data_IF_169771392626
#
_entry.id   IF_169771392626
#
_cell.length_a   1.000
_cell.length_b   1.000
_cell.length_c   1.000
_cell.angle_alpha   90.00
_cell.angle_beta   90.00
_cell.angle_gamma   90.00
#
_symmetry.space_group_name_H-M   'P 1'
#
loop_
_entity.id
_entity.type
_entity.pdbx_description
1 polymer ?
#
# COMPACT_ATOMS: atom_id res chain seq x y z
N UNK A 1 -4.53 4.63 -13.18
CA UNK A 1 -5.34 5.38 -14.05
C UNK A 1 -6.68 6.31 -13.12
N UNK A 2 -6.38 5.87 -11.98
CA UNK A 2 -7.49 6.67 -11.10
C UNK A 2 -6.61 8.20 -10.95
N UNK A 3 -5.81 8.10 -11.01
CA UNK A 3 -4.79 9.94 -10.81
C UNK A 3 -5.36 10.45 -12.31
N UNK A 4 -5.39 9.84 -13.42
CA UNK A 4 -5.45 10.28 -14.29
C UNK A 4 -7.29 11.30 -14.66
N UNK A 5 -7.95 10.26 -13.36
CA UNK A 5 -9.23 11.00 -13.97
C UNK A 5 -9.52 12.21 -12.46
N UNK A 6 -8.34 11.97 -11.43
CA UNK A 6 -8.95 13.10 -10.55
C UNK A 6 -8.00 14.01 -11.59
N UNK A 7 -7.14 14.51 -12.61
CA UNK A 7 -6.68 15.55 -13.06
C UNK A 7 -7.85 16.27 -14.35
N UNK A 8 -8.46 15.40 -14.94
CA UNK A 8 -9.01 15.52 -15.36
C UNK A 8 -10.12 16.24 -15.15
N UNK A 9 -11.32 15.73 -13.56
CA UNK A 9 -12.10 16.62 -13.49
C UNK A 9 -11.46 17.88 -12.46
N UNK A 10 -10.49 17.89 -11.94
CA UNK A 10 -10.12 18.73 -11.88
C UNK A 10 -9.80 20.05 -12.83
N UNK A 11 -9.38 19.89 -13.65
CA UNK A 11 -9.51 20.53 -15.41
C UNK A 11 -11.02 20.76 -15.49
N UNK A 12 -11.43 19.98 -15.69
CA UNK A 12 -13.27 20.25 -15.87
C UNK A 12 -13.44 20.91 -15.12
N UNK A 13 -13.39 21.12 -13.38
CA UNK A 13 -13.59 21.78 -12.41
C UNK A 13 -13.38 23.35 -13.06
N UNK A 14 -11.95 23.65 -13.11
CA UNK A 14 -11.19 24.87 -13.58
C UNK A 14 -12.13 25.03 -15.00
N UNK A 15 -12.53 24.66 -16.21
CA UNK A 15 -12.69 25.13 -17.19
C UNK A 15 -14.05 25.66 -16.94
N UNK A 16 -14.91 25.09 -15.96
CA UNK A 16 -16.37 25.14 -15.91
C UNK A 16 -16.43 26.90 -14.74
N UNK A 17 -15.20 26.76 -14.00
CA UNK A 17 -15.41 28.05 -12.90
C UNK A 17 -14.66 29.48 -13.80
N UNK A 18 -13.64 29.36 -15.07
CA UNK A 18 -13.43 29.82 -15.46
C UNK A 18 -11.94 30.38 -15.03
N UNK A 19 -11.27 29.55 -13.75
CA UNK A 19 -10.07 29.47 -13.11
C UNK A 19 -9.66 28.16 -13.80
N UNK A 20 -9.37 27.65 -15.11
CA UNK A 20 -8.26 27.01 -15.39
C UNK A 20 -6.65 27.27 -14.97
N UNK A 21 -6.36 28.22 -15.14
CA UNK A 21 -4.93 28.90 -14.50
C UNK A 21 -4.51 28.26 -13.34
N UNK A 22 -5.53 29.00 -12.41
CA UNK A 22 -5.01 28.26 -10.81
C UNK A 22 -5.23 27.32 -11.10
N UNK A 23 -5.85 26.23 -11.06
CA UNK A 23 -6.24 24.77 -11.19
C UNK A 23 -4.84 24.11 -11.42
N UNK A 24 -4.64 24.60 -12.50
CA UNK A 24 -3.21 24.22 -13.37
C UNK A 24 -2.07 23.77 -12.30
N UNK A 25 -2.13 25.25 -11.70
CA UNK A 25 -0.91 25.57 -10.89
C UNK A 25 -0.88 24.72 -9.25
N UNK A 26 -2.48 24.65 -9.01
CA UNK A 26 -2.45 23.42 -7.81
C UNK A 26 -2.35 22.15 -8.26
N UNK A 27 -2.38 21.52 -9.63
CA UNK A 27 -2.17 20.26 -9.72
C UNK A 27 -0.65 20.30 -10.34
N UNK A 28 -0.03 21.45 -10.62
CA UNK A 28 1.62 21.27 -10.34
C UNK A 28 1.99 21.18 -9.18
N UNK A 29 1.70 22.32 -8.20
CA UNK A 29 2.31 22.28 -6.87
C UNK A 29 1.85 20.64 -6.58
N UNK A 30 0.98 20.19 -6.81
CA UNK A 30 0.63 18.96 -6.14
C UNK A 30 1.59 17.24 -6.15
N UNK A 31 1.45 17.65 -7.83
CA UNK A 31 2.44 16.58 -8.50
C UNK A 31 3.89 16.92 -7.79
N UNK A 32 4.59 17.86 -8.16
CA UNK A 32 5.77 18.48 -7.64
C UNK A 32 5.88 17.77 -6.05
N UNK A 33 5.27 17.92 -4.93
CA UNK A 33 5.24 17.53 -4.05
C UNK A 33 5.36 16.41 -3.89
N UNK A 34 4.24 15.33 -4.53
CA UNK A 34 4.37 14.15 -4.52
C UNK A 34 5.19 13.32 -4.74
N UNK A 35 6.31 14.07 -6.17
CA UNK A 35 7.60 13.40 -6.86
C UNK A 35 8.60 13.61 -5.80
N UNK A 36 8.33 14.88 -4.96
CA UNK A 36 9.40 15.08 -4.02
C UNK A 36 9.70 14.07 -2.75
N UNK A 37 7.90 13.76 -2.47
CA UNK A 37 7.75 12.52 -1.27
C UNK A 37 8.53 11.32 -1.92
N UNK A 38 7.76 10.65 -3.32
CA UNK A 38 8.25 9.78 -3.91
C UNK A 38 9.99 9.36 -3.95
N UNK A 39 10.39 10.60 -4.16
CA UNK A 39 11.94 10.40 -4.07
C UNK A 39 12.80 10.08 -3.21
N UNK A 40 12.09 10.85 -1.86
CA UNK A 40 12.20 10.64 -0.66
C UNK A 40 12.35 9.37 -0.07
N UNK A 41 11.31 8.49 -0.16
CA UNK A 41 10.81 7.60 0.37
C UNK A 41 11.89 6.42 -0.40
N UNK A 42 12.28 6.56 -1.93
CA UNK A 42 13.28 5.74 -2.34
C UNK A 42 14.57 6.36 -2.35
N UNK A 43 14.87 7.17 -2.01
CA UNK A 43 16.12 7.70 -1.17
C UNK A 43 16.28 6.87 0.18
N UNK A 44 15.13 7.14 1.21
CA UNK A 44 15.39 6.38 2.11
C UNK A 44 15.65 4.87 1.81
N UNK A 45 14.45 3.68 1.19
CA UNK A 45 14.87 2.69 1.24
C UNK A 45 15.82 1.68 0.36
N UNK A 46 16.89 2.99 0.04
CA UNK A 46 17.64 2.48 -1.31
C UNK A 46 18.71 1.64 -0.43
N UNK A 47 19.31 2.51 0.75
CA UNK A 47 20.30 1.99 1.86
C UNK A 47 19.90 0.62 2.30
N UNK A 48 18.96 0.61 3.00
CA UNK A 48 18.34 -1.05 3.66
C UNK A 48 18.21 -1.51 2.56
N UNK A 49 17.77 -1.40 0.86
CA UNK A 49 17.15 -2.41 0.29
C UNK A 49 18.51 -2.91 -0.12
N UNK A 50 20.03 -2.20 -0.26
CA UNK A 50 21.07 -2.84 -0.82
C UNK A 50 21.59 -3.79 0.14
N UNK A 51 21.72 -3.75 1.95
CA UNK A 51 22.19 -4.14 2.29
C UNK A 51 21.42 -5.41 2.89
N UNK A 52 19.83 -5.40 2.82
CA UNK A 52 19.45 -6.85 3.03
C UNK A 52 19.51 -7.67 1.70
N UNK A 53 19.56 -7.22 0.11
CA UNK A 53 20.24 -7.62 -0.87
C UNK A 53 21.38 -8.17 -0.60
N UNK A 54 22.58 -7.40 -0.23
CA UNK A 54 24.12 -7.72 0.13
C UNK A 54 23.73 -9.49 0.95
N UNK A 55 23.40 -8.95 2.42
CA UNK A 55 23.16 -9.69 3.22
C UNK A 55 22.59 -11.61 2.52
N UNK A 56 21.61 -11.17 1.51
CA UNK A 56 20.51 -12.35 0.97
C UNK A 56 21.69 -13.30 0.52
N UNK A 57 22.14 -12.69 -0.27
CA UNK A 57 23.57 -13.08 -1.42
C UNK A 57 23.98 -13.42 -0.82
N UNK A 58 25.02 -13.45 0.38
CA UNK A 58 26.11 -13.45 1.06
C UNK A 58 25.71 -14.47 1.61
N UNK A 59 24.41 -14.80 2.12
CA UNK A 59 24.22 -15.92 3.26
C UNK A 59 23.60 -17.24 2.19
N UNK A 60 23.03 -16.60 1.02
CA UNK A 60 22.95 -17.77 0.10
C UNK A 60 23.81 -18.49 -0.77
N UNK A 61 25.11 -17.49 -0.98
CA UNK A 61 26.47 -18.52 -1.38
C UNK A 61 27.03 -19.09 0.00
N UNK A 62 26.91 -18.29 1.15
CA UNK A 62 27.68 -19.53 2.10
C UNK A 62 27.08 -20.71 2.51
N UNK A 63 25.27 -21.17 2.30
CA UNK A 63 24.33 -21.75 2.43
C UNK A 63 24.85 -23.03 0.86
N UNK A 64 25.11 -22.08 0.25
CA UNK A 64 25.06 -23.13 -1.57
C UNK A 64 26.55 -24.02 -1.54
N UNK A 65 27.72 -22.61 -1.32
CA UNK A 65 29.14 -23.08 -1.51
C UNK A 65 30.30 -23.70 -0.58
N UNK A 66 29.61 -23.01 0.93
CA UNK A 66 30.53 -22.97 2.10
C UNK A 66 30.49 -24.12 2.76
N UNK A 67 29.14 -24.24 3.18
CA UNK A 67 28.69 -25.22 3.99
C UNK A 67 28.68 -26.70 3.53
N UNK A 68 28.22 -26.80 2.75
CA UNK A 68 28.77 -28.23 1.85
C UNK A 68 29.92 -29.20 2.06
N UNK A 69 31.01 -28.04 1.92
CA UNK A 69 32.60 -28.30 1.98
C UNK A 69 32.75 -28.62 2.94
N UNK A 70 32.71 -27.80 4.21
CA UNK A 70 32.53 -28.39 5.79
C UNK A 70 32.14 -29.53 5.79
N UNK A 71 30.55 -30.13 5.58
CA UNK A 71 30.47 -30.98 5.44
C UNK A 71 30.95 -32.50 5.25
N UNK A 72 31.67 -32.09 3.69
CA UNK A 72 32.54 -33.43 4.08
C UNK A 72 33.77 -33.46 4.17
N UNK A 73 34.54 -32.52 5.13
CA UNK A 73 35.52 -32.64 5.64
C UNK A 73 34.96 -33.23 7.11
N UNK A 74 33.66 -32.77 7.50
CA UNK A 74 33.05 -33.86 8.96
C UNK A 74 33.26 -35.04 8.13
N UNK A 75 32.63 -35.22 7.39
CA UNK A 75 32.45 -36.93 6.83
C UNK A 75 33.49 -37.83 6.63
N UNK A 76 34.54 -36.87 5.88
CA UNK A 76 35.70 -37.39 5.69
C UNK A 76 36.89 -37.89 7.10
N UNK A 77 36.45 -37.02 8.38
CA UNK A 77 36.93 -37.57 9.48
C UNK A 77 36.64 -38.28 10.31
N UNK A 78 35.34 -38.96 9.99
CA UNK A 78 34.19 -39.82 10.62
C UNK A 78 33.47 -39.15 11.82
N UNK A 79 33.51 -37.79 11.95
CA UNK A 79 33.16 -37.00 13.18
C UNK A 79 31.38 -36.95 12.74
N UNK A 80 30.74 -36.83 14.18
CA UNK A 80 29.09 -37.12 13.88
C UNK A 80 28.93 -35.26 13.71
N UNK A 81 28.11 -34.28 12.81
CA UNK A 81 28.24 -33.00 12.79
C UNK A 81 27.25 -32.79 14.00
N UNK A 82 27.80 -31.60 14.05
CA UNK A 82 26.94 -30.89 15.73
C UNK A 82 25.43 -30.92 15.18
N UNK A 83 24.52 -30.62 15.95
CA UNK A 83 22.92 -30.29 15.65
C UNK A 83 22.84 -28.91 15.06
N UNK A 84 23.52 -27.87 15.61
CA UNK A 84 23.30 -26.25 14.21
C UNK A 84 23.68 -26.34 13.46
N UNK A 85 24.98 -27.26 13.04
CA UNK A 85 25.26 -27.48 11.40
C UNK A 85 24.50 -28.17 10.93
N UNK A 86 24.17 -29.26 11.82
CA UNK A 86 23.45 -30.21 10.54
C UNK A 86 22.07 -29.82 10.12
N UNK A 87 21.66 -28.69 10.82
CA UNK A 87 20.24 -28.11 10.75
C UNK A 87 20.67 -27.10 9.58
N UNK A 88 21.75 -26.62 9.45
CA UNK A 88 22.17 -25.48 8.39
C UNK A 88 22.11 -26.37 7.12
N UNK A 89 22.83 -27.82 7.34
CA UNK A 89 23.21 -28.23 6.23
C UNK A 89 22.00 -28.77 5.25
N UNK A 90 20.91 -28.99 6.41
CA UNK A 90 19.65 -29.45 5.90
C UNK A 90 18.83 -28.43 5.15
N UNK A 91 19.05 -27.40 5.78
CA UNK A 91 18.44 -26.18 4.64
C UNK A 91 19.28 -25.56 3.60
N UNK A 92 20.62 -25.99 3.35
CA UNK A 92 21.47 -25.96 2.60
C UNK A 92 21.22 -26.81 1.10
N UNK A 93 20.80 -27.70 1.71
CA UNK A 93 20.28 -29.27 0.49
C UNK A 93 19.14 -29.28 -0.08
N UNK A 94 17.90 -28.10 1.06
CA UNK A 94 16.95 -28.30 0.52
C UNK A 94 16.96 -26.99 -0.49
N UNK A 95 17.80 -25.73 -0.77
CA UNK A 95 17.77 -24.76 -1.08
C UNK A 95 18.38 -25.29 -2.42
N UNK A 96 19.45 -26.22 -2.22
CA UNK A 96 20.24 -26.70 -3.56
C UNK A 96 19.36 -27.52 -4.56
N UNK A 97 18.61 -28.69 -3.40
CA UNK A 97 17.59 -29.30 -4.13
C UNK A 97 16.50 -28.88 -5.09
N UNK A 98 15.29 -30.12 -5.27
CA UNK A 98 14.15 -29.38 -5.92
C UNK A 98 13.21 -28.51 -4.80
N UNK A 99 13.48 -29.14 -3.38
CA UNK A 99 13.22 -27.84 -2.76
C UNK A 99 13.17 -26.31 -2.71
N UNK A 100 13.73 -25.83 -3.22
CA UNK A 100 14.79 -24.51 -3.58
C UNK A 100 13.51 -24.31 -4.52
N UNK A 101 13.48 -24.77 -5.56
CA UNK A 101 12.66 -24.67 -6.80
C UNK A 101 11.18 -24.43 -6.04
N UNK A 102 10.67 -25.49 -5.43
CA UNK A 102 9.47 -25.77 -4.95
C UNK A 102 9.21 -24.20 -4.02
N UNK A 103 9.90 -24.19 -3.39
CA UNK A 103 9.94 -22.83 -2.63
C UNK A 103 9.59 -21.52 -3.67
N UNK A 104 10.54 -21.43 -4.31
CA UNK A 104 10.24 -19.89 -5.39
C UNK A 104 9.09 -20.31 -6.04
N UNK A 105 8.68 -21.27 -6.66
CA UNK A 105 7.40 -21.13 -7.28
C UNK A 105 6.26 -20.94 -6.34
N UNK A 106 6.03 -22.23 -5.71
CA UNK A 106 5.34 -21.58 -4.50
C UNK A 106 4.81 -20.09 -4.12
N UNK A 107 6.34 -19.15 -3.67
CA UNK A 107 5.81 -17.96 -3.63
C UNK A 107 5.65 -17.12 -4.26
N UNK A 108 5.76 -17.52 -5.54
CA UNK A 108 5.43 -16.69 -6.91
C UNK A 108 4.26 -17.09 -6.83
N UNK A 109 3.55 -18.41 -6.75
CA UNK A 109 2.04 -18.79 -7.52
C UNK A 109 1.29 -18.18 -5.89
N UNK A 110 1.78 -18.20 -4.79
CA UNK A 110 1.38 -17.21 -3.88
C UNK A 110 0.79 -15.87 -3.55
N UNK A 111 1.81 -14.76 -4.37
CA UNK A 111 2.05 -13.82 -4.88
C UNK A 111 0.71 -13.76 -5.83
N UNK A 112 1.04 -14.00 -6.89
CA UNK A 112 0.18 -13.91 -8.04
C UNK A 112 -1.46 -14.15 -7.42
N UNK A 113 -1.51 -15.41 -7.07
CA UNK A 113 -3.05 -15.42 -6.93
C UNK A 113 -3.52 -14.96 -5.55
N UNK A 114 -2.33 -14.33 -4.50
CA UNK A 114 -2.58 -13.36 -3.91
C UNK A 114 -3.90 -12.01 -4.49
N UNK A 115 -3.16 -11.39 -5.32
CA UNK A 115 -2.86 -10.36 -5.74
C UNK A 115 -4.10 -11.02 -7.04
N UNK A 116 -4.63 -12.24 -7.39
CA UNK A 116 -5.99 -12.54 -8.39
C UNK A 116 -6.93 -12.56 -7.69
N UNK A 117 -7.21 -13.07 -6.04
CA UNK A 117 -7.91 -12.84 -5.21
C UNK A 117 -8.30 -11.67 -4.90
N UNK A 118 -7.19 -11.12 -4.67
CA UNK A 118 -8.10 -9.66 -3.84
C UNK A 118 -8.35 -8.36 -5.15
N UNK A 119 -8.06 -9.08 -5.99
CA UNK A 119 -8.44 -7.60 -7.55
C UNK A 119 -9.90 -8.50 -8.05
N UNK A 120 -10.09 -10.03 -8.26
CA UNK A 120 -11.49 -10.70 -8.36
C UNK A 120 -12.55 -10.68 -7.75
N UNK A 121 -12.48 -11.30 -5.94
CA UNK A 121 -13.38 -11.36 -5.04
C UNK A 121 -13.73 -10.02 -4.40
N UNK A 122 -14.53 -9.54 -4.40
CA UNK A 122 -15.14 -7.75 -3.88
C UNK A 122 -14.65 -8.24 -2.08
N UNK A 123 -15.10 -9.31 -1.54
CA UNK A 123 -15.30 -9.71 -0.22
C UNK A 123 -13.84 -10.32 0.59
N UNK A 124 -12.93 -10.95 -0.14
CA UNK A 124 -11.65 -10.40 -0.05
C UNK A 124 -10.73 -9.33 0.29
N UNK A 125 -11.21 -8.47 -1.03
CA UNK A 125 -10.77 -6.96 -1.48
C UNK A 125 -11.14 -6.29 -0.09
N UNK A 126 -12.25 -6.45 0.52
CA UNK A 126 -12.62 -5.74 1.48
C UNK A 126 -12.04 -5.91 2.80
N UNK A 127 -11.91 -7.67 3.22
CA UNK A 127 -11.26 -8.09 4.32
C UNK A 127 -9.68 -7.49 4.27
N UNK A 128 -8.66 -7.47 3.30
CA UNK A 128 -7.89 -7.72 3.50
C UNK A 128 -7.76 -5.56 3.61
N UNK A 129 -8.73 -4.80 2.63
CA UNK A 129 -8.43 -3.42 2.82
C UNK A 129 -8.41 -3.07 4.96
N UNK A 130 -9.72 -3.42 4.95
CA UNK A 130 -10.25 -3.34 6.37
C UNK A 130 -8.65 -3.82 7.49
N UNK A 131 -8.56 -5.00 6.97
CA UNK A 131 -6.80 -5.39 7.78
C UNK A 131 -5.86 -4.27 7.69
N UNK A 132 -5.74 -4.01 6.52
CA UNK A 132 -4.68 -2.76 6.64
C UNK A 132 -4.67 -1.51 7.31
N UNK A 133 -5.69 -1.20 7.50
CA UNK A 133 -6.40 -0.02 8.23
C UNK A 133 -6.20 -0.08 9.62
N UNK A 134 -5.68 -1.58 9.82
CA UNK A 134 -6.24 -2.06 11.23
C UNK A 134 -4.61 -2.42 11.84
N UNK A 135 -3.56 -2.48 10.90
CA UNK A 135 -2.18 -2.90 11.53
C UNK A 135 -1.75 -1.18 11.89
N UNK A 136 -1.11 -1.97 13.10
CA UNK A 136 -0.78 -1.09 14.72
C UNK A 136 0.46 -0.24 13.16
N UNK A 137 0.76 1.50 13.87
CA UNK A 137 1.65 2.10 12.72
C UNK A 137 0.76 2.70 11.59
N UNK A 138 1.07 1.38 10.63
CA UNK A 138 0.45 1.58 8.93
C UNK A 138 -1.08 1.94 8.75
N UNK A 139 -1.83 1.53 9.98
CA UNK A 139 -2.93 1.39 9.55
C UNK A 139 -3.47 2.90 9.55
N UNK A 140 -3.09 3.36 11.11
CA UNK A 140 -3.17 4.86 11.28
C UNK A 140 -2.63 6.28 10.18
N UNK A 141 -1.37 5.76 9.54
CA UNK A 141 -1.07 6.77 8.79
C UNK A 141 -1.70 6.63 7.60
N UNK A 142 -1.98 5.24 6.73
CA UNK A 142 -3.10 5.49 5.44
C UNK A 142 -4.30 5.67 5.85
N UNK A 143 -4.92 5.84 6.77
CA UNK A 143 -6.29 6.13 7.46
C UNK A 143 -5.98 7.87 7.09
N UNK A 144 -4.84 8.54 7.58
CA UNK A 144 -4.96 9.56 8.00
C UNK A 144 -4.51 10.46 6.70
N UNK A 145 -3.61 9.74 6.03
CA UNK A 145 -3.27 10.40 4.55
C UNK A 145 -4.40 9.87 3.75
N UNK A 146 -5.48 9.00 3.65
CA UNK A 146 -6.34 9.32 2.80
C UNK A 146 -7.47 10.06 3.13
N UNK A 147 -8.02 10.51 4.69
CA UNK A 147 -8.77 11.57 5.11
C UNK A 147 -8.10 12.74 4.73
N UNK A 148 -6.91 13.45 4.88
CA UNK A 148 -6.34 14.63 4.45
C UNK A 148 -6.54 14.87 3.12
N UNK A 149 -6.24 13.75 1.94
CA UNK A 149 -6.65 13.75 0.55
C UNK A 149 -8.09 13.93 0.35
N UNK A 150 -9.12 13.46 1.24
CA UNK A 150 -10.46 13.41 0.93
C UNK A 150 -10.83 14.93 1.59
N UNK A 151 -10.42 16.02 2.47
CA UNK A 151 -10.35 16.66 3.19
C UNK A 151 -9.99 18.24 2.27
N UNK A 152 -9.07 17.54 1.80
CA UNK A 152 -8.13 18.60 0.42
C UNK A 152 -9.34 18.34 -0.70
N UNK A 153 -9.33 17.79 -1.52
CA UNK A 153 -10.68 17.22 -2.22
C UNK A 153 -11.56 17.89 -2.45
N UNK A 154 -12.48 17.61 -1.04
CA UNK A 154 -13.27 18.57 -0.79
C UNK A 154 -13.65 19.93 -0.86
N UNK A 155 -12.98 20.37 -0.01
CA UNK A 155 -12.37 21.83 0.02
C UNK A 155 -12.15 22.49 -0.98
N UNK A 156 -10.92 21.92 -2.09
CA UNK A 156 -11.11 22.89 -3.09
C UNK A 156 -12.50 22.77 -4.48
N UNK A 157 -13.08 21.70 -4.32
CA UNK A 157 -14.34 21.22 -5.01
C UNK A 157 -15.11 22.45 -4.28
N UNK A 158 -15.11 22.12 -3.36
CA UNK A 158 -16.56 23.35 -2.45
C UNK A 158 -15.80 25.26 -2.93
N UNK A 159 -14.65 25.66 -2.58
CA UNK A 159 -13.90 26.44 -2.97
C UNK A 159 -14.34 27.12 -4.60
N UNK A 160 -14.34 26.13 -5.39
CA UNK A 160 -14.55 26.13 -6.83
C UNK A 160 -15.98 25.93 -7.31
N UNK A 161 -17.31 25.90 -6.03
CA UNK A 161 -18.53 25.94 -6.31
C UNK A 161 -18.70 24.77 -6.86
N UNK A 162 -18.52 23.84 -7.37
CA UNK A 162 -18.63 22.71 -7.42
C UNK A 162 -19.68 21.71 -6.16
N UNK A 163 -20.78 21.18 -6.97
CA UNK A 163 -22.20 20.41 -5.99
C UNK A 163 -21.24 19.40 -4.85
N UNK A 164 -22.17 19.65 -3.76
CA UNK A 164 -20.91 18.80 -3.10
C UNK A 164 -21.22 17.51 -3.04
N UNK A 165 -22.77 17.36 -3.61
CA UNK A 165 -22.79 15.27 -3.95
C UNK A 165 -21.63 14.92 -5.04
N UNK A 166 -21.46 15.83 -5.96
CA UNK A 166 -20.53 15.53 -7.02
C UNK A 166 -18.70 15.61 -6.39
N UNK A 167 -18.80 16.21 -5.64
CA UNK A 167 -17.40 16.69 -5.10
C UNK A 167 -17.31 15.12 -4.21
N UNK A 168 -18.08 14.95 -3.29
CA UNK A 168 -18.24 13.52 -2.84
C UNK A 168 -18.24 11.87 -3.61
N UNK A 169 -18.81 11.97 -5.10
CA UNK A 169 -18.09 11.05 -5.84
C UNK A 169 -16.94 11.49 -7.09
N UNK A 170 -16.36 12.29 -6.46
CA UNK A 170 -14.78 12.56 -6.76
C UNK A 170 -13.83 12.26 -5.84
N UNK A 171 -14.36 12.44 -4.19
CA UNK A 171 -13.10 12.30 -3.49
C UNK A 171 -13.13 10.74 -3.08
N UNK A 172 -14.66 10.43 -3.60
CA UNK A 172 -14.88 8.94 -3.63
C UNK A 172 -13.86 7.37 -4.37
N UNK A 173 -14.00 8.20 -5.57
CA UNK A 173 -12.72 7.63 -7.34
C UNK A 173 -11.87 7.86 -7.16
N UNK A 174 -10.85 8.82 -5.88
CA UNK A 174 -9.39 8.88 -5.63
C UNK A 174 -8.94 7.57 -4.14
N UNK A 175 -9.90 7.53 -3.71
CA UNK A 175 -9.76 6.36 -2.36
C UNK A 175 -9.76 4.91 -3.19
N UNK A 176 -8.52 4.57 -3.04
CA UNK A 176 -7.93 3.40 -3.22
C UNK A 176 -8.20 2.01 -2.30
N UNK A 177 -9.21 2.58 -1.28
CA UNK A 177 -9.41 1.22 -0.15
C UNK A 177 -11.15 1.58 0.12
N UNK A 178 -11.14 0.09 -0.42
CA UNK A 178 -12.92 -0.24 -0.79
C UNK A 178 -14.14 0.06 0.82
N UNK A 179 -13.50 0.79 1.83
CA UNK A 179 -13.80 0.44 3.24
C UNK A 179 -14.07 1.81 3.15
N UNK A 180 -13.01 2.89 2.87
CA UNK A 180 -12.80 4.31 2.68
C UNK A 180 -14.17 4.73 1.86
N UNK A 181 -14.00 4.28 0.66
CA UNK A 181 -15.10 3.86 -0.67
C UNK A 181 -16.55 4.09 0.03
N UNK A 182 -16.33 2.96 0.94
CA UNK A 182 -18.15 2.35 1.48
C UNK A 182 -18.47 3.84 2.80
N UNK A 183 -17.54 4.24 3.25
CA UNK A 183 -17.68 5.37 4.31
C UNK A 183 -18.11 6.42 3.28
N UNK A 184 -17.93 7.03 2.84
CA UNK A 184 -17.80 7.85 1.83
C UNK A 184 -19.05 7.82 0.94
N UNK A 185 -19.89 6.94 0.71
CA UNK A 185 -21.20 6.66 0.23
C UNK A 185 -22.44 6.71 1.02
N UNK A 186 -21.78 6.36 2.12
CA UNK A 186 -22.70 6.61 3.41
C UNK A 186 -22.66 7.72 3.86
N UNK A 187 -21.82 8.73 3.69
CA UNK A 187 -22.13 10.16 4.04
C UNK A 187 -22.95 10.70 2.86
N UNK A 188 -22.65 10.04 1.34
CA UNK A 188 -23.35 11.24 0.34
C UNK A 188 -24.79 10.41 0.93
N UNK A 189 -25.23 9.77 0.90
CA UNK A 189 -26.67 9.34 1.35
C UNK A 189 -27.18 9.89 2.27
N UNK A 190 -26.86 10.35 3.61
CA UNK A 190 -26.84 11.28 4.50
C UNK A 190 -27.05 12.63 4.31
N UNK A 191 -26.24 13.10 3.36
CA UNK A 191 -26.67 14.25 2.66
C UNK A 191 -27.63 14.57 1.74
N UNK A 192 -27.79 13.37 1.00
CA UNK A 192 -28.62 13.78 0.15
C UNK A 192 -29.86 13.12 1.10
N UNK A 193 -30.24 12.89 2.11
CA UNK A 193 -31.20 13.01 3.27
C UNK A 193 -31.65 14.25 3.95
N UNK A 194 -30.26 15.09 3.42
CA UNK A 194 -30.52 16.36 4.30
C UNK A 194 -29.50 16.45 5.63
N UNK A 195 -28.92 15.71 5.87
CA UNK A 195 -27.98 15.73 7.01
C UNK A 195 -26.91 16.35 6.56
N UNK A 196 -26.66 17.12 8.03
CA UNK A 196 -24.66 17.96 7.72
C UNK A 196 -23.90 17.35 7.24
N UNK A 197 -22.62 17.77 6.57
CA UNK A 197 -21.88 16.66 6.60
C UNK A 197 -20.81 16.70 7.73
N UNK A 198 -20.91 17.77 8.62
CA UNK A 198 -20.13 17.64 9.74
C UNK A 198 -20.28 16.40 10.60
N UNK A 199 -21.91 16.01 11.07
CA UNK A 199 -22.69 15.46 11.68
C UNK A 199 -22.79 13.74 10.73
N UNK A 200 -22.85 13.46 9.99
CA UNK A 200 -22.01 12.50 8.76
C UNK A 200 -21.20 12.26 9.12
N UNK A 201 -20.04 13.06 9.28
CA UNK A 201 -18.41 12.32 9.35
C UNK A 201 -18.34 11.86 10.72
N UNK A 202 -19.19 12.37 11.57
CA UNK A 202 -18.68 12.36 13.07
C UNK A 202 -19.46 10.53 13.47
N UNK A 203 -21.21 10.78 12.69
CA UNK A 203 -21.49 9.18 13.12
C UNK A 203 -20.34 8.16 12.29
N UNK A 204 -19.83 8.11 11.16
CA UNK A 204 -19.12 7.26 10.95
C UNK A 204 -17.52 6.69 11.44
N UNK A 205 -17.21 5.40 12.44
CA UNK A 205 -16.69 4.98 12.78
C UNK A 205 -15.29 4.93 12.42
N UNK A 206 -15.05 5.03 10.96
CA UNK A 206 -13.65 5.26 10.86
C UNK A 206 -13.07 6.70 10.54
N UNK A 207 -14.00 7.77 10.38
CA UNK A 207 -13.47 9.08 11.06
C UNK A 207 -13.35 9.40 12.24
N UNK A 208 -14.67 8.89 13.56
CA UNK A 208 -14.19 9.63 14.43
C UNK A 208 -12.86 9.04 15.68
N UNK A 209 -12.20 7.67 14.94
CA UNK A 209 -11.07 7.81 15.07
C UNK A 209 -9.83 8.88 15.22
N UNK A 210 -10.02 9.64 14.23
CA UNK A 210 -9.35 10.39 14.14
C UNK A 210 -9.76 12.05 14.61
N UNK A 211 -11.04 11.87 14.52
CA UNK A 211 -11.11 13.42 15.06
C UNK A 211 -11.39 13.24 16.86
N UNK A 212 -10.73 12.34 17.56
CA UNK A 212 -10.46 12.06 19.17
C UNK A 212 -8.77 12.32 19.17
N UNK A 213 -7.87 12.33 17.79
CA UNK A 213 -6.42 12.41 18.51
C UNK A 213 -6.50 14.02 17.98
#
# INVERSE_FOLDING_TARGET
DVYKRQYVNLVKAGEASGKLDVFLLKIVDALEKREKIKKKIKSALMYPSIMFTVAIVVSAFMLIKVVPVFAKMYDGMGIALPKPTAVILAMSDFLRGTGGLVMLISIISFVVAFKYLTTKNPAIRYKWHRQVLRMPVFGDLILKSLIARISLILGNLSAAGVNLLESLDIAKSVSNNVVVTEAIDNVKKGVFSGETLTKLFLKEPLFLSLIHI
#
